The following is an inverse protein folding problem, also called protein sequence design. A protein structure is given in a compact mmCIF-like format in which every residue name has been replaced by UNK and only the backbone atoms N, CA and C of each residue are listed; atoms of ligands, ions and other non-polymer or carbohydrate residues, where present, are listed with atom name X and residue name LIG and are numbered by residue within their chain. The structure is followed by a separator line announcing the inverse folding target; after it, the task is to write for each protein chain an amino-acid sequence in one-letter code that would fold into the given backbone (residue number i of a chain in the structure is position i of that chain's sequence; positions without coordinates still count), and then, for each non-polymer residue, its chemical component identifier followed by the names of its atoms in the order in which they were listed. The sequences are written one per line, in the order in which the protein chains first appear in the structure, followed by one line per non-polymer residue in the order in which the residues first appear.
data_IF_341677311095
#
_entry.id   IF_341677311095
#
_cell.length_a   1.000
_cell.length_b   1.000
_cell.length_c   1.000
_cell.angle_alpha   90.00
_cell.angle_beta   90.00
_cell.angle_gamma   90.00
#
_symmetry.space_group_name_H-M   'P 1'
#
loop_
_entity.id
_entity.type
_entity.pdbx_description
1 polymer ?
#
# COMPACT_ATOMS: atom_id res chain seq x y z
N UNK A 1 8.69 -10.38 66.45
CA UNK A 1 8.49 -11.83 65.82
C UNK A 1 7.04 -12.36 66.00
N UNK A 2 6.28 -12.42 64.84
CA UNK A 2 6.59 -13.01 63.78
C UNK A 2 5.71 -13.16 62.13
N UNK A 3 6.30 -12.97 61.14
CA UNK A 3 5.78 -13.30 59.95
C UNK A 3 4.50 -13.75 59.27
N UNK A 4 4.04 -12.83 58.42
CA UNK A 4 3.42 -13.11 57.07
C UNK A 4 2.49 -14.45 57.06
N UNK A 5 1.75 -14.75 56.26
CA UNK A 5 1.28 -15.75 55.15
C UNK A 5 0.09 -14.94 54.56
N UNK A 6 0.40 -14.99 53.06
CA UNK A 6 -0.34 -14.49 52.19
C UNK A 6 -0.77 -15.86 50.91
N UNK A 7 -2.73 -15.72 51.04
CA UNK A 7 -3.09 -16.77 50.25
C UNK A 7 -4.37 -16.05 49.66
N UNK A 8 -3.88 -15.45 48.22
CA UNK A 8 -4.62 -14.64 47.18
C UNK A 8 -5.07 -16.22 46.38
N UNK A 9 -5.68 -16.52 45.97
CA UNK A 9 -6.19 -16.96 44.61
C UNK A 9 -7.46 -17.64 44.65
N UNK A 10 -8.83 -16.99 43.66
CA UNK A 10 -9.30 -16.89 43.10
C UNK A 10 -10.14 -16.10 42.36
N UNK A 11 -9.39 -15.58 41.20
CA UNK A 11 -9.82 -15.06 39.98
C UNK A 11 -10.15 -15.36 39.58
N UNK A 12 -11.75 -15.17 39.56
CA UNK A 12 -12.85 -16.29 38.59
C UNK A 12 -12.87 -15.81 37.39
N UNK A 13 -12.22 -16.38 36.59
CA UNK A 13 -12.49 -16.80 35.08
C UNK A 13 -13.16 -17.86 34.82
N UNK A 14 -14.36 -17.72 34.84
CA UNK A 14 -15.83 -18.91 34.71
C UNK A 14 -16.05 -18.77 33.01
N UNK A 15 -15.21 -19.43 32.56
CA UNK A 15 -15.45 -19.71 31.04
C UNK A 15 -16.41 -20.50 30.69
N UNK A 16 -17.47 -19.98 30.66
CA UNK A 16 -18.47 -20.70 29.87
C UNK A 16 -18.59 -21.24 29.02
N UNK A 17 -18.16 -22.72 29.17
CA UNK A 17 -18.17 -23.88 28.49
C UNK A 17 -20.07 -23.98 27.67
N UNK A 18 -19.89 -23.30 26.91
CA UNK A 18 -21.29 -23.08 26.14
C UNK A 18 -21.96 -24.44 25.97
N UNK A 19 -23.01 -25.61 26.05
CA UNK A 19 -22.76 -26.79 25.59
C UNK A 19 -23.19 -26.95 24.56
N UNK A 20 -21.62 -27.23 23.84
CA UNK A 20 -21.64 -27.66 22.31
C UNK A 20 -22.67 -28.35 21.85
N UNK A 21 -23.78 -28.26 20.86
CA UNK A 21 -24.68 -29.18 20.62
C UNK A 21 -23.86 -29.77 19.51
N UNK A 22 -23.66 -31.55 19.48
CA UNK A 22 -22.58 -32.47 18.82
C UNK A 22 -23.12 -31.95 17.38
N UNK A 23 -24.66 -31.70 16.75
CA UNK A 23 -24.97 -31.62 15.54
C UNK A 23 -24.77 -29.83 14.79
N UNK A 24 -24.03 -28.73 15.54
CA UNK A 24 -23.24 -27.84 15.56
C UNK A 24 -22.21 -28.38 14.70
N UNK A 25 -21.73 -28.50 15.80
CA UNK A 25 -20.03 -28.67 15.86
C UNK A 25 -19.93 -29.95 14.31
N UNK A 26 -20.68 -31.00 14.14
CA UNK A 26 -20.17 -31.79 12.98
C UNK A 26 -20.69 -30.71 11.99
N UNK A 27 -21.67 -29.38 11.60
CA UNK A 27 -21.57 -28.85 10.73
C UNK A 27 -20.25 -28.06 10.50
N UNK A 28 -19.88 -27.57 11.31
CA UNK A 28 -18.35 -27.01 11.20
C UNK A 28 -17.83 -28.09 11.09
N UNK A 29 -17.22 -28.81 11.25
CA UNK A 29 -16.60 -29.82 10.75
C UNK A 29 -16.48 -30.21 8.97
N UNK A 30 -17.64 -30.38 8.80
CA UNK A 30 -18.19 -30.56 7.33
C UNK A 30 -17.59 -29.52 6.20
N UNK A 31 -18.23 -28.19 6.48
CA UNK A 31 -18.20 -27.08 6.43
C UNK A 31 -16.55 -26.79 6.39
N UNK A 32 -15.78 -27.08 6.99
CA UNK A 32 -13.96 -27.02 7.25
C UNK A 32 -13.53 -27.71 6.26
N UNK A 33 -14.34 -29.30 5.91
CA UNK A 33 -13.98 -30.13 5.08
C UNK A 33 -14.14 -29.73 3.46
N UNK A 34 -14.95 -29.22 3.37
CA UNK A 34 -15.22 -29.27 1.73
C UNK A 34 -14.87 -27.32 1.51
N UNK A 35 -14.24 -26.65 2.29
CA UNK A 35 -13.65 -25.60 2.09
C UNK A 35 -12.28 -26.07 1.59
N UNK A 36 -11.64 -27.62 2.30
CA UNK A 36 -10.37 -27.63 2.00
C UNK A 36 -10.19 -28.52 0.91
N UNK A 37 -10.94 -29.03 0.68
CA UNK A 37 -11.11 -29.55 -0.85
C UNK A 37 -11.25 -28.74 -1.95
N UNK A 38 -12.12 -27.81 -2.04
CA UNK A 38 -12.42 -26.33 -2.57
C UNK A 38 -10.62 -25.80 -2.74
N UNK A 39 -9.83 -25.43 -1.46
CA UNK A 39 -8.46 -25.17 -1.92
C UNK A 39 -7.55 -26.26 -2.39
N UNK A 40 -8.15 -27.36 -2.04
CA UNK A 40 -6.91 -28.24 -2.76
C UNK A 40 -7.10 -28.49 -4.32
N UNK A 41 -8.43 -28.65 -4.79
CA UNK A 41 -8.23 -27.91 -6.12
C UNK A 41 -7.89 -26.40 -7.10
N UNK A 42 -7.77 -25.66 -6.34
CA UNK A 42 -7.46 -24.33 -6.63
C UNK A 42 -6.02 -24.50 -6.81
N UNK A 43 -5.59 -24.92 -5.35
CA UNK A 43 -3.68 -25.27 -5.45
C UNK A 43 -2.99 -26.35 -6.60
N UNK A 44 -4.27 -27.20 -7.00
CA UNK A 44 -4.07 -28.15 -8.20
C UNK A 44 -3.39 -27.24 -9.18
N UNK A 45 -4.56 -26.67 -9.33
CA UNK A 45 -4.91 -25.59 -10.67
C UNK A 45 -3.59 -24.66 -10.51
N UNK A 46 -3.13 -23.63 -9.29
CA UNK A 46 -1.61 -23.35 -9.29
C UNK A 46 -0.90 -23.63 -9.69
N UNK A 47 -0.29 -24.75 -9.18
CA UNK A 47 0.86 -25.55 -9.27
C UNK A 47 0.69 -26.11 -11.24
N UNK A 48 -0.60 -26.22 -11.45
CA UNK A 48 -0.53 -26.71 -12.99
C UNK A 48 -0.03 -25.45 -13.74
N UNK A 49 -0.47 -23.69 -13.19
CA UNK A 49 0.12 -23.18 -14.19
C UNK A 49 1.53 -22.13 -13.70
N UNK A 50 2.02 -22.81 -12.78
CA UNK A 50 3.40 -22.32 -12.44
C UNK A 50 4.09 -22.91 -13.30
N UNK A 51 3.92 -24.77 -13.97
CA UNK A 51 4.85 -25.23 -14.69
C UNK A 51 5.18 -24.52 -15.71
N UNK A 52 3.50 -23.54 -16.14
CA UNK A 52 3.52 -23.47 -17.53
C UNK A 52 4.49 -21.97 -18.36
N UNK A 53 5.24 -22.22 -18.71
CA UNK A 53 6.76 -21.10 -19.14
C UNK A 53 6.25 -20.08 -19.74
N UNK A 54 4.93 -19.87 -20.31
CA UNK A 54 4.08 -19.16 -20.89
C UNK A 54 3.53 -17.93 -20.22
N UNK A 55 3.82 -17.73 -18.87
CA UNK A 55 3.36 -16.72 -18.17
C UNK A 55 4.32 -15.62 -18.02
N UNK A 56 3.91 -14.02 -18.19
CA UNK A 56 4.44 -13.04 -18.01
C UNK A 56 4.86 -12.93 -16.58
N UNK A 57 5.75 -12.05 -16.33
CA UNK A 57 6.98 -11.86 -15.48
C UNK A 57 5.80 -11.63 -14.22
N UNK A 58 4.27 -10.68 -14.35
CA UNK A 58 3.45 -10.21 -13.52
C UNK A 58 2.90 -11.08 -12.87
N UNK A 59 2.46 -12.10 -13.90
CA UNK A 59 1.62 -12.84 -13.10
C UNK A 59 2.31 -14.11 -12.49
N UNK A 60 3.55 -14.65 -12.97
CA UNK A 60 4.29 -15.54 -11.89
C UNK A 60 4.27 -14.69 -11.12
N UNK A 61 4.95 -13.77 -10.77
CA UNK A 61 5.12 -12.94 -8.93
C UNK A 61 4.09 -12.92 -8.43
N UNK A 62 2.54 -12.66 -9.10
CA UNK A 62 1.19 -12.84 -8.26
C UNK A 62 1.01 -14.70 -7.52
N UNK A 63 1.02 -15.59 -8.32
CA UNK A 63 1.18 -16.84 -8.20
C UNK A 63 2.14 -17.13 -7.15
N UNK A 64 3.52 -16.78 -7.02
CA UNK A 64 4.76 -17.23 -6.17
C UNK A 64 4.07 -16.32 -4.75
N UNK A 65 3.41 -15.01 -4.84
CA UNK A 65 3.63 -14.81 -3.81
C UNK A 65 2.06 -15.45 -2.81
N UNK A 66 0.79 -15.47 -3.90
CA UNK A 66 0.24 -16.44 -3.44
C UNK A 66 0.38 -17.43 -2.65
N UNK A 67 1.44 -18.40 -3.19
CA UNK A 67 1.44 -19.92 -2.82
C UNK A 67 2.16 -19.73 -1.26
N UNK A 68 3.15 -18.54 -1.57
CA UNK A 68 3.84 -18.34 -0.56
C UNK A 68 2.97 -17.42 0.92
N UNK A 69 1.64 -17.15 0.79
CA UNK A 69 1.09 -16.65 1.90
C UNK A 69 -0.41 -17.93 2.13
N UNK A 70 -0.56 -18.49 1.00
CA UNK A 70 -1.31 -20.18 1.86
C UNK A 70 -0.12 -20.62 1.92
N UNK A 71 1.08 -21.22 2.13
CA UNK A 71 1.73 -21.96 2.70
C UNK A 71 1.71 -21.40 4.23
N UNK A 72 2.23 -20.30 4.74
CA UNK A 72 2.50 -19.64 5.79
C UNK A 72 0.72 -19.87 6.36
N UNK A 73 0.04 -19.94 5.99
CA UNK A 73 -1.27 -19.59 6.53
C UNK A 73 -1.72 -20.93 6.86
N UNK A 74 -1.61 -22.12 6.24
CA UNK A 74 -1.80 -23.77 5.82
C UNK A 74 -0.79 -23.96 7.18
N UNK A 75 -0.01 -23.84 7.37
CA UNK A 75 1.19 -24.37 8.57
C UNK A 75 0.61 -23.49 10.18
N UNK A 76 0.18 -21.65 10.08
CA UNK A 76 -0.28 -21.30 10.91
C UNK A 76 -1.87 -21.74 11.55
N UNK A 77 -2.52 -22.36 10.42
CA UNK A 77 -3.98 -23.32 10.75
C UNK A 77 -3.83 -24.74 11.27
N UNK A 78 -2.86 -25.19 10.93
CA UNK A 78 -1.91 -26.45 11.46
C UNK A 78 -1.84 -26.37 13.00
N UNK A 79 -1.12 -25.59 13.36
CA UNK A 79 -0.73 -25.02 14.77
C UNK A 79 -1.37 -25.09 15.14
N UNK A 80 -2.47 -24.22 15.32
CA UNK A 80 -4.29 -23.76 15.81
C UNK A 80 -5.18 -25.29 16.06
N UNK A 81 -4.96 -25.95 14.96
CA UNK A 81 -5.83 -27.22 14.83
C UNK A 81 -5.14 -28.33 16.09
N UNK A 82 -3.57 -28.07 16.46
CA UNK A 82 -2.63 -29.00 17.68
C UNK A 82 -3.08 -28.45 18.88
N UNK A 83 -3.01 -27.12 18.95
CA UNK A 83 -3.75 -26.26 20.24
C UNK A 83 -2.10 -26.08 20.62
N UNK A 84 -1.15 -25.75 19.95
CA UNK A 84 0.33 -24.73 20.26
C UNK A 84 0.00 -23.48 20.64
N UNK A 85 0.63 -23.25 21.40
CA UNK A 85 0.72 -21.59 21.86
C UNK A 85 1.27 -20.68 20.48
N UNK A 86 0.53 -20.43 19.67
CA UNK A 86 0.89 -19.49 18.46
C UNK A 86 1.67 -18.42 18.57
N UNK A 87 1.57 -17.68 19.97
CA UNK A 87 2.74 -16.24 20.44
C UNK A 87 3.44 -16.19 20.57
N UNK A 88 4.43 -17.56 20.52
CA UNK A 88 5.65 -17.60 20.93
C UNK A 88 6.23 -18.40 19.69
N UNK A 89 5.44 -18.86 18.59
CA UNK A 89 5.95 -19.80 17.58
C UNK A 89 6.24 -18.60 16.36
N UNK A 90 7.54 -18.59 16.22
CA UNK A 90 7.96 -17.95 14.98
C UNK A 90 7.21 -17.81 13.19
N UNK A 91 6.06 -18.75 13.30
CA UNK A 91 5.29 -18.42 11.71
C UNK A 91 4.29 -17.49 12.26
N UNK A 92 4.28 -16.24 13.21
CA UNK A 92 3.71 -15.14 13.09
C UNK A 92 4.30 -14.04 12.02
N UNK A 93 5.48 -14.10 12.11
CA UNK A 93 6.51 -13.37 11.48
C UNK A 93 6.77 -13.70 10.13
N UNK A 94 6.79 -15.02 9.76
CA UNK A 94 6.70 -15.47 8.57
C UNK A 94 5.34 -15.28 7.71
N UNK A 95 4.44 -15.16 8.71
CA UNK A 95 2.87 -14.80 7.80
C UNK A 95 2.71 -13.35 7.95
N UNK A 96 2.84 -12.48 8.53
CA UNK A 96 3.35 -10.88 8.73
C UNK A 96 4.50 -10.92 7.33
N UNK A 97 5.20 -11.33 6.90
CA UNK A 97 6.15 -10.91 5.96
C UNK A 97 5.68 -11.63 4.44
N UNK A 98 4.49 -12.81 4.55
CA UNK A 98 3.70 -12.53 3.53
C UNK A 98 3.11 -11.94 2.76
N UNK A 99 2.39 -11.01 3.75
CA UNK A 99 1.27 -10.03 4.14
C UNK A 99 2.22 -9.29 3.74
N UNK A 100 2.97 -8.52 4.00
CA UNK A 100 4.07 -7.62 3.82
C UNK A 100 4.05 -7.57 2.11
N UNK A 101 4.25 -8.86 1.51
CA UNK A 101 4.41 -9.32 0.37
C UNK A 101 3.37 -8.96 -0.67
N UNK A 102 2.08 -9.60 -0.45
CA UNK A 102 0.77 -8.97 -0.96
C UNK A 102 0.65 -7.64 -0.87
N UNK A 103 1.21 -6.89 0.13
CA UNK A 103 0.73 -5.32 0.03
C UNK A 103 1.40 -4.66 -0.56
N UNK A 104 2.92 -4.78 -1.35
CA UNK A 104 3.89 -4.43 -1.98
C UNK A 104 2.85 -4.92 -3.58
N UNK A 105 2.91 -6.24 -4.14
CA UNK A 105 2.34 -6.69 -4.97
C UNK A 105 0.83 -5.68 -5.39
N UNK A 106 -0.58 -5.46 -4.27
CA UNK A 106 -1.44 -4.26 -4.40
C UNK A 106 -0.30 -2.86 -5.00
N UNK A 107 0.69 -2.36 -4.01
CA UNK A 107 1.10 -1.39 -4.20
C UNK A 107 1.56 -0.85 -5.63
N UNK A 108 2.47 -1.72 -6.51
CA UNK A 108 2.85 -2.06 -7.49
C UNK A 108 1.46 -2.23 -8.62
N UNK A 109 0.56 -3.15 -8.36
CA UNK A 109 -0.60 -3.30 -9.47
C UNK A 109 -1.29 -1.80 -9.59
N UNK A 110 -1.36 -1.04 -8.04
CA UNK A 110 -1.98 0.32 -7.99
C UNK A 110 -1.05 1.31 -8.47
N UNK A 111 -0.05 1.42 -8.68
CA UNK A 111 0.60 2.23 -9.12
C UNK A 111 0.47 2.28 -10.74
N UNK A 112 0.70 1.00 -11.48
CA UNK A 112 0.51 0.47 -12.69
C UNK A 112 -0.69 1.11 -13.31
N UNK A 113 -1.65 0.77 -12.29
CA UNK A 113 -3.11 1.32 -12.83
C UNK A 113 -3.53 2.51 -12.68
N UNK A 114 -2.58 3.23 -12.13
CA UNK A 114 -2.68 5.08 -11.96
C UNK A 114 -3.19 5.77 -13.18
N UNK A 115 -3.80 6.68 -13.51
CA UNK A 115 -3.79 7.45 -14.27
C UNK A 115 -2.28 8.30 -14.67
N UNK A 116 -1.84 8.30 -15.79
CA UNK A 116 -0.75 9.03 -15.62
C UNK A 116 -0.99 10.54 -16.55
N UNK A 117 -0.57 11.57 -15.95
CA UNK A 117 -0.45 12.73 -16.45
C UNK A 117 0.40 12.73 -18.60
N UNK A 118 -0.58 13.12 -19.46
CA UNK A 118 0.31 13.27 -20.62
C UNK A 118 1.25 14.44 -20.27
N UNK A 119 2.32 13.87 -20.38
CA UNK A 119 3.96 14.87 -20.54
C UNK A 119 3.80 15.93 -21.79
N UNK A 120 3.24 15.61 -22.48
CA UNK A 120 3.11 16.46 -24.02
C UNK A 120 2.19 17.47 -23.88
N UNK A 121 0.52 17.52 -23.45
CA UNK A 121 -0.54 18.02 -23.09
C UNK A 121 0.07 18.97 -21.69
N UNK A 122 1.05 18.55 -20.83
CA UNK A 122 1.03 18.79 -19.58
C UNK A 122 2.54 20.10 -19.80
N UNK A 123 3.25 19.76 -20.55
CA UNK A 123 4.14 21.37 -20.95
C UNK A 123 3.82 21.63 -22.18
N UNK A 124 2.75 21.85 -23.17
CA UNK A 124 1.90 22.88 -23.80
C UNK A 124 1.05 23.82 -22.90
N UNK A 125 0.46 22.84 -21.66
CA UNK A 125 -0.29 24.16 -20.44
C UNK A 125 0.73 24.61 -19.70
N UNK A 126 1.96 24.45 -18.91
CA UNK A 126 3.08 25.00 -18.98
C UNK A 126 3.75 25.75 -19.38
N UNK A 127 3.78 25.87 -20.88
CA UNK A 127 4.17 26.62 -22.13
C UNK A 127 3.00 27.99 -22.14
N UNK A 128 1.97 27.54 -22.35
CA UNK A 128 0.73 28.13 -22.48
C UNK A 128 0.84 29.08 -21.23
N UNK A 129 0.68 28.69 -19.93
CA UNK A 129 0.78 29.47 -18.64
C UNK A 129 2.26 30.30 -18.07
N UNK A 130 2.98 29.48 -18.67
CA UNK A 130 4.16 30.75 -18.42
C UNK A 130 4.91 31.59 -19.56
N UNK A 131 4.21 32.07 -20.54
CA UNK A 131 4.01 32.77 -21.85
C UNK A 131 3.87 33.85 -21.05
N UNK A 132 4.96 34.76 -20.70
CA UNK A 132 4.41 36.06 -19.64
C UNK A 132 3.44 36.68 -20.47
N UNK A 133 2.44 37.19 -19.54
CA UNK A 133 1.62 38.31 -19.97
C UNK A 133 2.05 39.67 -19.67
N UNK A 134 2.82 40.32 -20.53
CA UNK A 134 3.86 40.94 -19.30
C UNK A 134 3.12 41.81 -18.63
N UNK A 135 4.44 41.70 -17.46
CA UNK A 135 4.01 42.56 -16.23
C UNK A 135 4.41 43.86 -16.11
N UNK A 136 4.32 44.84 -16.26
CA UNK A 136 4.79 46.47 -15.67
C UNK A 136 5.22 46.31 -14.38
N UNK A 137 6.21 47.06 -14.00
CA UNK A 137 7.07 47.26 -12.53
C UNK A 137 5.68 47.07 -11.44
N UNK A 138 4.86 47.67 -11.72
CA UNK A 138 3.80 48.12 -10.99
C UNK A 138 2.59 46.42 -10.83
N UNK A 139 3.41 45.46 -11.68
CA UNK A 139 2.32 44.52 -11.64
C UNK A 139 1.23 44.22 -12.26
N UNK A 140 0.60 45.12 -13.32
CA UNK A 140 0.12 45.60 -14.38
C UNK A 140 0.15 44.76 -15.42
N UNK A 141 -0.82 43.90 -16.27
CA UNK A 141 -1.01 43.07 -17.21
C UNK A 141 -0.83 44.52 -18.53
N UNK A 142 0.50 44.09 -19.51
CA UNK A 142 0.67 44.86 -20.52
C UNK A 142 0.43 44.12 -21.76
N UNK A 143 0.61 44.54 -22.92
CA UNK A 143 0.75 44.25 -24.45
C UNK A 143 2.29 44.29 -24.24
N UNK A 144 3.27 43.25 -25.12
CA UNK A 144 4.74 42.91 -25.21
C UNK A 144 5.54 44.14 -25.93
N UNK A 145 4.98 44.85 -26.64
CA UNK A 145 5.58 46.60 -27.10
C UNK A 145 5.64 47.04 -26.06
N UNK A 146 4.43 47.18 -25.41
CA UNK A 146 4.59 48.98 -24.17
C UNK A 146 5.39 48.01 -23.13
N UNK A 147 5.46 46.96 -22.71
CA UNK A 147 6.79 46.30 -21.96
C UNK A 147 8.01 46.93 -22.08
N UNK A 148 8.51 46.68 -23.60
CA UNK A 148 9.98 47.24 -24.07
C UNK A 148 10.01 48.36 -24.00
N UNK A 149 8.69 49.11 -24.57
CA UNK A 149 8.69 50.70 -24.37
C UNK A 149 9.50 51.10 -22.74
N UNK A 150 8.21 50.59 -22.00
CA UNK A 150 8.44 50.71 -19.82
C UNK A 150 10.05 50.74 -19.57
N UNK A 151 10.32 49.04 -19.63
CA UNK A 151 11.85 49.28 -19.84
C UNK A 151 12.79 50.37 -20.64
N UNK A 152 12.64 50.23 -21.74
CA UNK A 152 13.74 51.25 -22.49
C UNK A 152 13.91 52.77 -21.67
N UNK A 153 12.54 53.49 -21.53
CA UNK A 153 12.71 54.45 -20.42
C UNK A 153 12.88 54.10 -19.29
N UNK A 154 12.74 53.47 -18.67
CA UNK A 154 13.70 53.33 -17.16
C UNK A 154 15.03 52.95 -16.75
N UNK A 155 15.71 52.32 -18.28
CA UNK A 155 16.82 52.38 -18.55
C UNK A 155 17.25 54.10 -18.69
N UNK A 156 16.69 54.59 -19.78
CA UNK A 156 16.78 55.89 -20.30
C UNK A 156 17.02 56.91 -18.81
N UNK A 157 16.47 56.99 -17.85
CA UNK A 157 15.51 58.31 -16.52
C UNK A 157 16.97 57.92 -15.72
N UNK A 158 17.57 56.40 -15.82
CA UNK A 158 18.74 56.31 -15.17
C UNK A 158 20.19 56.69 -15.77
N UNK A 159 19.89 56.71 -16.94
CA UNK A 159 21.54 57.52 -17.61
C UNK A 159 21.24 58.78 -17.84
N UNK A 160 20.45 59.50 -17.68
CA UNK A 160 20.39 61.34 -17.51
C UNK A 160 20.23 61.10 -16.11
N UNK A 161 20.34 60.71 -14.83
CA UNK A 161 20.57 60.80 -13.75
C UNK A 161 21.68 60.79 -13.03
N UNK A 162 22.71 59.93 -13.84
CA UNK A 162 24.11 59.99 -13.99
C UNK A 162 25.17 60.88 -14.68
N UNK A 163 24.34 61.57 -15.89
CA UNK A 163 24.98 62.62 -16.21
C UNK A 163 25.04 63.91 -15.82
N UNK A 164 23.73 63.75 -14.97
CA UNK A 164 23.73 65.33 -14.19
C UNK A 164 23.88 65.17 -12.41
N UNK A 165 24.97 64.06 -12.58
CA UNK A 165 25.33 64.34 -11.20
C UNK A 165 26.98 64.28 -11.30
N UNK A 166 27.46 64.66 -12.25
CA UNK A 166 29.16 64.55 -12.92
C UNK A 166 29.17 66.34 -12.72
#
# INVERSE_FOLDING_TARGET
MDMVNNSNCANKRDVYFGQLNNDQLLAIIKHFSTSLDELENDLTDAIKLHDIQTLTTEERIKLDTFLTYINSTLFWMYLKLQGTDIRKHYILHDLDRAKELLAREQQITYYLSAHRLDLAATKRFIAAGMHTRFLDMDGVMMPELQYKCSLAESVCDNITNIKTTK
#
